data_IF_423267624180
#
_entry.id   IF_423267624180
#
_cell.length_a   1.000
_cell.length_b   1.000
_cell.length_c   1.000
_cell.angle_alpha   90.00
_cell.angle_beta   90.00
_cell.angle_gamma   90.00
#
_symmetry.space_group_name_H-M   'P 1'
#
loop_
_entity.id
_entity.type
_entity.pdbx_description
1 polymer ?
#
# COMPACT_ATOMS: atom_id res chain seq x y z
N UNK A 1 -8.24 -11.36 -6.22
CA UNK A 1 -7.36 -10.71 -5.04
C UNK A 1 -6.30 -12.00 -4.22
N UNK A 2 -5.81 -11.96 -3.75
CA UNK A 2 -4.84 -13.05 -2.40
C UNK A 2 -5.19 -12.68 -1.78
N UNK A 3 -5.83 -13.91 -0.97
CA UNK A 3 -6.31 -13.55 0.28
C UNK A 3 -5.23 -12.79 1.62
N UNK A 4 -4.22 -13.12 1.59
CA UNK A 4 -4.02 -12.36 2.41
C UNK A 4 -3.17 -11.28 2.38
N UNK A 5 -2.78 -10.55 0.70
CA UNK A 5 -2.99 -9.55 0.77
C UNK A 5 -4.46 -8.37 1.12
N UNK A 6 -5.36 -9.28 0.54
CA UNK A 6 -6.79 -8.50 1.08
C UNK A 6 -6.77 -8.46 2.79
N UNK A 7 -6.37 -9.04 3.75
CA UNK A 7 -6.11 -8.34 4.75
C UNK A 7 -5.72 -7.56 5.17
N UNK A 8 -4.24 -7.54 4.16
CA UNK A 8 -3.28 -6.63 4.73
C UNK A 8 -3.70 -5.21 4.00
N UNK A 9 -3.75 -4.71 2.97
CA UNK A 9 -4.85 -3.92 2.36
C UNK A 9 -5.96 -3.15 3.64
N UNK A 10 -7.12 -3.99 4.28
CA UNK A 10 -8.17 -4.08 5.09
C UNK A 10 -7.32 -3.33 6.22
N UNK A 11 -6.62 -3.87 6.53
CA UNK A 11 -5.81 -3.38 7.75
C UNK A 11 -5.27 -2.05 7.82
N UNK A 12 -4.30 -1.64 6.50
CA UNK A 12 -4.03 -0.37 6.41
C UNK A 12 -4.77 0.54 6.08
N UNK A 13 -5.92 0.45 5.71
CA UNK A 13 -7.50 0.60 5.10
C UNK A 13 -8.10 1.47 6.74
N UNK A 14 -7.98 0.31 7.28
CA UNK A 14 -8.59 0.76 9.12
C UNK A 14 -7.85 1.79 10.14
N UNK A 15 -6.48 1.19 9.38
CA UNK A 15 -5.29 2.06 10.32
C UNK A 15 -5.15 3.16 10.05
N UNK A 16 -5.39 4.05 8.95
CA UNK A 16 -5.03 5.38 8.52
C UNK A 16 -6.52 6.18 8.02
N UNK A 17 -7.37 5.10 8.40
CA UNK A 17 -8.67 5.86 7.85
C UNK A 17 -9.15 6.34 6.60
N UNK A 18 -8.20 5.14 5.43
CA UNK A 18 -8.53 5.62 4.17
C UNK A 18 -9.21 4.64 3.41
N UNK A 19 -9.63 4.75 1.93
CA UNK A 19 -10.01 3.39 1.36
C UNK A 19 -8.98 3.28 0.03
N UNK A 20 -8.31 2.33 -0.05
CA UNK A 20 -7.57 2.14 -1.55
C UNK A 20 -8.70 1.51 -2.66
N UNK A 21 -8.30 1.92 -3.58
CA UNK A 21 -9.08 1.67 -5.08
C UNK A 21 -7.63 1.31 -5.40
N UNK A 22 -8.58 -0.38 -6.42
CA UNK A 22 -7.72 -0.63 -7.43
C UNK A 22 -7.67 0.26 -9.06
N UNK A 23 -6.68 0.07 -9.32
CA UNK A 23 -6.04 0.53 -10.09
C UNK A 23 -5.46 -0.64 -11.36
N UNK A 24 -4.80 -0.03 -12.84
CA UNK A 24 -4.20 -0.81 -13.74
C UNK A 24 -2.91 0.22 -14.17
N UNK A 25 -2.64 1.41 -13.36
CA UNK A 25 -1.55 2.16 -13.78
C UNK A 25 -1.29 2.89 -12.34
N UNK A 26 -0.14 2.57 -12.01
CA UNK A 26 0.61 3.58 -10.71
C UNK A 26 0.64 4.98 -10.92
N UNK A 27 -0.04 5.88 -11.63
CA UNK A 27 0.36 7.02 -12.50
C UNK A 27 -1.18 7.59 -12.13
N UNK A 28 -2.11 6.98 -12.07
CA UNK A 28 -3.35 7.55 -11.64
C UNK A 28 -3.58 7.57 -10.78
N UNK A 29 -3.98 8.95 -10.37
CA UNK A 29 -3.71 9.30 -8.78
C UNK A 29 -5.24 8.73 -8.12
N UNK A 30 -6.41 8.59 -8.86
CA UNK A 30 -7.70 8.21 -8.26
C UNK A 30 -7.76 6.40 -7.88
N UNK A 31 -6.50 5.89 -7.86
CA UNK A 31 -6.07 4.51 -7.51
C UNK A 31 -4.86 4.26 -6.50
N UNK A 32 -4.81 3.12 -5.98
CA UNK A 32 -3.73 3.32 -5.03
C UNK A 32 -3.02 1.81 -5.01
N UNK A 33 -3.74 0.98 -5.80
CA UNK A 33 -3.05 -0.71 -5.89
C UNK A 33 -3.32 -1.03 -6.92
N UNK A 34 -2.54 -2.11 -7.47
CA UNK A 34 -2.44 -2.47 -8.45
C UNK A 34 -2.27 -4.21 -8.26
N UNK A 35 -2.81 -5.24 -8.87
CA UNK A 35 -2.36 -6.68 -8.54
C UNK A 35 -2.07 -7.02 -10.11
N UNK A 36 -1.00 -8.15 -9.56
CA UNK A 36 -0.15 -9.06 -11.26
C UNK A 36 -1.92 -9.98 -11.14
N UNK A 37 -1.31 -11.20 -12.06
CA UNK A 37 -2.46 -12.40 -12.81
C UNK A 37 -2.76 -13.04 -11.27
N UNK A 38 -1.94 -12.96 -10.81
CA UNK A 38 -2.22 -14.59 -9.31
C UNK A 38 -2.98 -12.88 -8.07
N UNK A 39 -3.15 -12.36 -8.65
CA UNK A 39 -3.82 -11.20 -7.30
C UNK A 39 -2.86 -10.58 -6.42
N UNK A 40 -1.76 -10.60 -6.70
CA UNK A 40 -0.66 -10.13 -5.85
C UNK A 40 -0.40 -8.27 -6.19
N UNK A 41 -0.28 -8.03 -4.72
CA UNK A 41 -0.11 -6.35 -4.74
C UNK A 41 1.34 -6.26 -5.23
N UNK A 42 1.30 -5.63 -6.52
CA UNK A 42 2.65 -5.56 -6.91
C UNK A 42 3.15 -4.02 -7.01
N UNK A 43 2.14 -3.10 -6.78
CA UNK A 43 2.37 -1.46 -6.68
C UNK A 43 1.28 -0.80 -5.91
N UNK A 44 1.76 -0.10 -4.92
CA UNK A 44 0.94 0.51 -3.68
C UNK A 44 1.64 2.43 -3.79
N UNK A 45 0.53 3.12 -3.77
CA UNK A 45 0.52 4.52 -3.96
C UNK A 45 -0.61 5.11 -3.16
N UNK A 46 0.60 5.39 -1.76
CA UNK A 46 -0.12 5.86 -0.09
C UNK A 46 0.22 7.02 -0.46
N UNK A 47 0.60 8.31 -0.95
CA UNK A 47 1.13 9.57 -1.06
C UNK A 47 0.11 10.44 -0.72
N UNK A 48 0.16 11.22 0.68
CA UNK A 48 -0.33 12.04 1.05
C UNK A 48 -1.62 11.58 1.66
N UNK A 49 -1.25 10.48 3.11
CA UNK A 49 -2.35 9.93 3.85
C UNK A 49 -1.88 10.50 5.35
N UNK A 50 -1.22 10.59 5.40
CA UNK A 50 -0.55 10.92 7.01
C UNK A 50 0.07 9.93 8.10
N UNK A 51 0.46 8.71 6.98
CA UNK A 51 0.92 7.70 7.73
C UNK A 51 2.14 7.67 8.52
N UNK A 52 2.29 7.25 9.34
CA UNK A 52 3.67 7.24 10.52
C UNK A 52 4.35 5.79 11.13
N UNK A 53 3.36 4.69 10.75
CA UNK A 53 3.53 3.63 11.06
C UNK A 53 3.69 2.45 9.40
N UNK A 54 4.85 1.97 9.17
CA UNK A 54 4.88 1.07 8.10
C UNK A 54 4.63 -0.12 8.69
N UNK A 55 4.64 -0.59 9.55
CA UNK A 55 4.19 -2.63 10.20
C UNK A 55 3.68 -3.25 9.17
N UNK A 56 2.26 -2.52 8.71
CA UNK A 56 1.51 -3.29 7.45
C UNK A 56 1.66 -3.12 6.35
N UNK A 57 2.39 -2.12 5.96
CA UNK A 57 3.07 -2.03 4.72
C UNK A 57 4.14 -2.87 4.18
N UNK A 58 5.25 -2.99 5.43
CA UNK A 58 6.25 -4.22 4.97
C UNK A 58 5.51 -5.35 5.14
N UNK A 59 4.54 -6.21 5.61
CA UNK A 59 3.85 -7.38 5.35
C UNK A 59 4.15 -7.75 3.92
N UNK A 60 3.48 -6.61 2.57
CA UNK A 60 3.44 -6.77 1.30
C UNK A 60 4.80 -7.48 0.38
N UNK A 61 5.10 -8.32 0.47
CA UNK A 61 6.73 -8.78 0.34
C UNK A 61 6.61 -8.84 -0.94
N UNK A 62 5.44 -8.67 -1.86
CA UNK A 62 5.49 -9.13 -3.51
C UNK A 62 5.58 -7.05 -3.99
N UNK A 63 5.43 -6.08 -3.45
CA UNK A 63 5.77 -4.90 -3.53
C UNK A 63 6.97 -4.59 -4.51
N UNK A 64 6.78 -3.83 -6.00
CA UNK A 64 7.94 -3.44 -6.80
C UNK A 64 7.76 -2.16 -6.85
N UNK A 65 6.33 -1.34 -6.70
CA UNK A 65 6.75 0.33 -6.79
C UNK A 65 5.81 0.60 -5.10
N UNK A 66 6.48 1.32 -4.59
CA UNK A 66 5.93 1.89 -3.28
C UNK A 66 6.05 3.39 -3.51
N UNK A 67 4.93 4.28 -3.49
CA UNK A 67 4.89 5.70 -3.23
C UNK A 67 4.56 6.15 -1.72
N UNK A 68 5.11 6.65 -0.95
CA UNK A 68 4.83 6.68 0.46
C UNK A 68 5.55 8.61 0.74
N UNK A 69 5.31 9.18 -0.57
CA UNK A 69 5.63 10.92 -0.44
C UNK A 69 4.62 11.28 0.45
N UNK A 70 5.18 12.28 0.99
CA UNK A 70 4.22 13.20 1.71
C UNK A 70 3.15 12.71 3.20
N UNK A 71 4.29 11.45 3.96
CA UNK A 71 3.23 11.22 5.18
C UNK A 71 4.28 11.66 6.07
N UNK A 72 3.83 11.37 7.16
CA UNK A 72 4.63 11.82 8.68
C UNK A 72 5.33 10.50 9.36
N UNK A 73 6.14 10.14 8.31
CA UNK A 73 7.16 8.69 8.08
C UNK A 73 8.56 9.53 8.81
N UNK A 74 8.65 8.83 9.81
CA UNK A 74 10.32 9.14 10.55
C UNK A 74 11.04 8.43 10.85
N UNK A 75 10.86 6.69 10.71
CA UNK A 75 11.76 5.33 10.81
C UNK A 75 10.96 4.61 9.50
N UNK A 76 12.12 4.32 8.56
CA UNK A 76 11.66 3.66 7.59
C UNK A 76 12.38 1.82 7.98
N UNK A 77 12.97 1.61 9.13
CA UNK A 77 13.60 0.65 9.31
C UNK A 77 12.76 -0.71 9.42
N UNK A 78 11.73 -0.73 9.37
CA UNK A 78 10.44 -1.60 9.12
C UNK A 78 10.46 -2.33 7.54
N UNK A 79 11.12 -1.56 6.90
CA UNK A 79 10.83 -1.72 5.20
C UNK A 79 12.49 -2.51 5.07
N UNK A 80 13.38 -2.76 5.68
CA UNK A 80 14.72 -3.31 5.39
C UNK A 80 14.49 -4.88 5.99
#
# INVERSE_FOLDING_TARGET
>A
MNPKHHQILSSIESQFDILLIQGDNFYDVKTNYGLDENGNVIWLNLWDKNISDLSEIAKLSTIKLLDLSHNAISDISQLV
#
